data_IF_222025089832
#
_entry.id   IF_222025089832
#
_cell.length_a   1.000
_cell.length_b   1.000
_cell.length_c   1.000
_cell.angle_alpha   90.00
_cell.angle_beta   90.00
_cell.angle_gamma   90.00
#
_symmetry.space_group_name_H-M   'P 1'
#
loop_
_entity.id
_entity.type
_entity.pdbx_description
1 polymer ?
#
# COMPACT_ATOMS: atom_id res chain seq x y z
N UNK A 1 4.19 -11.84 2.75
CA UNK A 1 2.85 -10.91 2.18
C UNK A 1 3.14 -10.18 0.84
N UNK A 2 2.25 -9.78 -0.21
CA UNK A 2 2.06 -9.33 -1.45
C UNK A 2 1.77 -7.96 -1.57
N UNK A 3 2.55 -6.96 -2.01
CA UNK A 3 2.11 -5.42 -1.77
C UNK A 3 2.13 -5.17 -2.95
N UNK A 4 1.34 -4.07 -3.39
CA UNK A 4 1.03 -3.22 -4.64
C UNK A 4 1.50 -1.85 -4.35
N UNK A 5 2.62 -1.38 -4.81
CA UNK A 5 2.79 0.03 -3.80
C UNK A 5 2.67 0.64 -5.11
N UNK A 6 1.78 2.01 -5.36
CA UNK A 6 1.41 2.51 -6.59
C UNK A 6 2.68 3.77 -6.65
N UNK A 7 2.97 4.82 -7.82
CA UNK A 7 4.07 5.60 -8.41
C UNK A 7 3.91 6.90 -6.92
N UNK A 8 2.80 6.49 -6.46
CA UNK A 8 2.61 7.57 -5.60
C UNK A 8 3.94 7.90 -4.24
N UNK A 9 4.16 6.43 -4.33
CA UNK A 9 5.06 6.00 -2.68
C UNK A 9 6.29 6.22 -2.69
N UNK A 10 7.21 6.43 -1.94
CA UNK A 10 8.30 7.03 -1.75
C UNK A 10 9.64 5.46 -2.51
N UNK A 11 10.43 5.30 -2.92
CA UNK A 11 11.21 4.18 -3.09
C UNK A 11 12.08 3.62 -2.03
N UNK A 12 11.95 4.42 -1.01
CA UNK A 12 12.55 4.20 0.36
C UNK A 12 11.81 3.49 1.13
N UNK A 13 10.40 3.42 1.13
CA UNK A 13 9.63 3.04 1.55
C UNK A 13 9.36 1.13 1.12
N UNK A 14 9.63 1.27 -0.45
CA UNK A 14 9.39 0.22 -0.93
C UNK A 14 10.53 -0.47 -0.78
N UNK A 15 11.59 0.06 -0.73
CA UNK A 15 13.02 -0.83 -0.36
C UNK A 15 13.15 -1.22 1.32
N UNK A 16 12.58 -0.67 2.06
CA UNK A 16 12.41 -1.01 3.28
C UNK A 16 11.68 -2.33 3.96
N UNK A 17 10.40 -2.14 2.97
CA UNK A 17 9.71 -3.46 3.26
C UNK A 17 10.09 -4.92 2.37
N UNK A 18 11.00 -4.15 1.18
CA UNK A 18 11.22 -5.18 0.74
C UNK A 18 12.53 -5.90 1.39
N UNK A 19 13.44 -5.21 2.40
CA UNK A 19 14.63 -5.80 3.43
C UNK A 19 13.73 -6.52 3.92
N UNK A 20 12.23 -6.29 4.94
CA UNK A 20 11.41 -6.45 5.73
C UNK A 20 10.82 -8.27 5.27
N UNK A 21 11.59 -8.49 4.36
CA UNK A 21 10.99 -10.19 3.33
C UNK A 21 9.35 -9.95 3.15
N UNK A 22 8.89 -8.39 2.56
CA UNK A 22 7.86 -8.22 1.50
C UNK A 22 7.96 -8.23 0.34
N UNK A 23 7.14 -8.97 -0.61
CA UNK A 23 7.59 -8.99 -1.98
C UNK A 23 6.35 -7.60 -1.96
N UNK A 24 7.43 -6.41 -2.88
CA UNK A 24 6.56 -5.33 -3.23
C UNK A 24 6.66 -5.21 -4.90
N UNK A 25 5.15 -5.39 -5.71
CA UNK A 25 5.15 -5.38 -7.51
C UNK A 25 5.05 -3.55 -6.94
N UNK A 26 6.35 -2.75 -7.63
CA UNK A 26 6.40 -0.72 -7.53
C UNK A 26 6.24 -0.40 -9.00
N UNK A 27 4.68 0.28 -8.95
CA UNK A 27 4.64 0.29 -10.09
C UNK A 27 5.33 1.60 -10.65
N UNK A 28 6.11 2.17 -10.08
CA UNK A 28 7.28 2.80 -10.87
C UNK A 28 8.56 2.39 -11.70
N UNK A 29 8.35 1.09 -11.05
CA UNK A 29 9.71 0.43 -12.05
C UNK A 29 9.36 -0.41 -13.21
N UNK A 30 7.81 -0.30 -13.72
CA UNK A 30 7.21 -0.68 -15.04
C UNK A 30 6.54 0.21 -15.85
N UNK A 31 6.39 -0.22 -16.80
CA UNK A 31 6.81 0.31 -17.94
C UNK A 31 5.95 1.61 -18.13
N UNK A 32 6.20 2.75 -18.34
CA UNK A 32 5.41 3.94 -19.20
C UNK A 32 4.36 3.45 -19.62
N UNK A 33 3.01 4.23 -19.33
CA UNK A 33 1.87 4.08 -19.61
C UNK A 33 0.89 2.82 -19.53
N UNK A 34 1.66 2.21 -18.22
CA UNK A 34 0.36 0.70 -17.84
C UNK A 34 -0.75 1.50 -17.61
N UNK A 35 -1.62 0.90 -17.59
CA UNK A 35 -3.19 1.84 -17.45
C UNK A 35 -3.60 0.74 -16.07
N UNK A 36 -4.47 1.92 -14.86
CA UNK A 36 -4.99 1.62 -13.57
C UNK A 36 -5.15 -0.05 -13.56
N UNK A 37 -6.09 -0.57 -14.96
CA UNK A 37 -7.01 -1.59 -15.20
C UNK A 37 -5.49 -2.91 -14.96
N UNK A 38 -4.93 -2.60 -15.92
CA UNK A 38 -3.52 -3.29 -15.96
C UNK A 38 -2.83 -3.87 -14.47
N UNK A 39 -2.50 -2.63 -13.72
CA UNK A 39 -2.02 -2.53 -12.29
C UNK A 39 -3.16 -3.64 -11.48
N UNK A 40 -4.15 -3.49 -11.26
CA UNK A 40 -4.83 -4.00 -10.69
C UNK A 40 -5.16 -5.82 -10.79
N UNK A 41 -4.81 -5.76 -12.17
CA UNK A 41 -4.88 -7.43 -12.78
C UNK A 41 -4.35 -7.62 -12.03
N UNK A 42 -2.87 -7.47 -12.51
CA UNK A 42 -1.83 -7.81 -11.75
C UNK A 42 -1.07 -8.34 -10.28
N UNK A 43 -1.66 -6.83 -9.65
CA UNK A 43 -2.25 -7.29 -8.02
C UNK A 43 -2.88 -8.30 -7.39
N UNK A 44 -4.28 -8.39 -8.38
CA UNK A 44 -4.83 -9.76 -8.06
C UNK A 44 -4.68 -11.06 -8.65
N UNK A 45 -3.51 -11.13 -9.46
CA UNK A 45 -2.31 -12.06 -9.61
C UNK A 45 -1.46 -12.54 -8.63
N UNK A 46 -1.32 -11.50 -7.85
CA UNK A 46 -0.50 -12.33 -6.83
C UNK A 46 -1.12 -11.99 -5.33
N UNK A 47 -2.48 -12.08 -5.28
CA UNK A 47 -3.17 -11.66 -3.93
C UNK A 47 -2.38 -10.04 -3.16
N UNK A 48 -2.31 -9.06 -4.04
CA UNK A 48 -1.32 -8.05 -2.78
C UNK A 48 -2.67 -7.00 -2.41
N UNK A 49 -1.58 -6.12 -1.63
CA UNK A 49 -2.42 -5.57 -0.85
C UNK A 49 -1.77 -4.39 -1.44
N UNK A 50 -2.86 -3.05 -1.83
CA UNK A 50 -2.42 -2.00 -2.49
C UNK A 50 -2.13 -1.01 -1.24
N UNK A 51 -1.08 -0.54 -1.41
CA UNK A 51 -0.11 0.88 -0.94
C UNK A 51 -0.37 1.95 -1.21
N UNK A 52 -0.94 3.16 -0.74
CA UNK A 52 -0.87 4.52 -1.89
C UNK A 52 -0.66 5.09 -1.21
N UNK A 53 -0.80 6.44 -1.86
CA UNK A 53 -0.41 7.75 -0.98
C UNK A 53 -1.25 8.96 -1.50
N UNK A 54 -2.16 8.71 -2.72
CA UNK A 54 -3.24 8.94 -3.18
C UNK A 54 -4.40 8.46 -2.59
N UNK A 55 -5.03 9.23 -2.03
CA UNK A 55 -6.49 9.22 -1.21
C UNK A 55 -7.54 8.51 -2.05
N UNK A 56 -7.74 9.35 -3.23
CA UNK A 56 -8.83 9.11 -4.25
C UNK A 56 -9.03 7.80 -4.70
N UNK A 57 -7.49 7.64 -5.01
CA UNK A 57 -7.43 6.25 -5.89
C UNK A 57 -7.90 5.06 -4.58
N UNK A 58 -6.64 5.14 -3.15
CA UNK A 58 -7.05 4.38 -2.78
C UNK A 58 -8.71 4.18 -1.97
N UNK A 59 -9.49 5.45 -1.49
CA UNK A 59 -10.87 4.74 -1.41
C UNK A 59 -11.98 4.34 -3.00
N UNK A 60 -11.28 4.77 -3.96
CA UNK A 60 -12.08 4.21 -5.19
C UNK A 60 -11.78 2.91 -5.41
N UNK A 61 -10.40 1.83 -5.24
CA UNK A 61 -10.02 0.55 -5.16
C UNK A 61 -10.47 0.11 -4.06
N UNK A 62 -10.96 0.32 -3.00
CA UNK A 62 -11.84 0.02 -1.83
C UNK A 62 -12.91 -0.62 -2.09
N UNK A 63 -13.39 0.92 -2.34
CA UNK A 63 -15.13 0.97 -1.99
C UNK A 63 -15.82 -0.09 -3.30
N UNK A 64 -14.55 -0.23 -4.57
CA UNK A 64 -14.69 -0.89 -5.61
C UNK A 64 -14.94 -2.21 -5.84
N UNK A 65 -13.89 -2.72 -4.79
CA UNK A 65 -13.91 -4.39 -4.46
C UNK A 65 -12.78 -4.80 -5.39
N UNK A 66 -12.08 -3.72 -5.75
CA UNK A 66 -11.42 -3.69 -6.90
C UNK A 66 -10.36 -4.75 -6.67
N UNK A 67 -9.66 -5.28 -5.63
CA UNK A 67 -8.55 -6.05 -5.34
C UNK A 67 -9.01 -7.18 -4.36
N UNK A 68 -8.82 -8.96 -4.46
CA UNK A 68 -8.79 -10.05 -3.84
C UNK A 68 -8.61 -10.01 -2.61
N UNK A 69 -7.96 -9.00 -2.16
CA UNK A 69 -7.47 -8.86 -0.66
C UNK A 69 -8.66 -7.69 -0.10
N UNK A 70 -9.32 -7.30 -0.67
CA UNK A 70 -9.95 -5.75 -0.36
C UNK A 70 -9.24 -4.79 0.42
N UNK A 71 -8.24 -5.06 0.61
CA UNK A 71 -7.41 -4.43 1.37
C UNK A 71 -6.08 -3.02 0.98
N UNK A 72 -6.53 -1.81 1.58
CA UNK A 72 -5.62 -0.55 0.94
C UNK A 72 -5.36 0.05 2.10
N UNK A 73 -3.74 0.31 2.23
CA UNK A 73 -3.73 0.84 3.26
C UNK A 73 -2.59 2.40 2.71
N UNK A 74 -3.51 3.62 3.49
CA UNK A 74 -2.99 4.80 2.97
C UNK A 74 -2.06 5.26 3.78
N UNK A 75 -0.66 5.80 3.22
CA UNK A 75 0.13 6.80 3.61
C UNK A 75 -0.19 7.88 3.83
N UNK A 76 0.23 8.60 5.14
CA UNK A 76 -0.46 9.99 5.29
C UNK A 76 0.86 10.67 6.16
N UNK A 77 2.16 10.37 5.50
CA UNK A 77 3.13 10.84 6.35
C UNK A 77 4.26 12.02 5.56
N UNK A 78 3.24 13.28 5.23
CA UNK A 78 4.01 14.39 4.76
C UNK A 78 5.13 15.28 5.46
N UNK A 79 5.94 15.36 4.82
CA UNK A 79 6.82 16.39 5.99
C UNK A 79 7.91 15.73 6.78
N UNK A 80 7.75 14.35 6.68
CA UNK A 80 8.64 13.55 7.11
C UNK A 80 9.63 13.08 6.48
N UNK A 81 10.91 12.62 6.60
CA UNK A 81 12.24 12.42 5.86
C UNK A 81 11.98 10.89 5.44
N UNK A 82 12.55 10.74 4.01
CA UNK A 82 11.75 9.22 3.31
C UNK A 82 12.38 8.27 4.07
N UNK A 83 13.77 8.48 4.95
CA UNK A 83 14.49 7.27 5.81
C UNK A 83 12.91 7.21 6.91
N UNK A 84 12.73 7.83 7.82
CA UNK A 84 11.31 8.13 8.53
C UNK A 84 10.22 7.48 7.91
N UNK A 85 9.77 7.84 7.08
CA UNK A 85 8.64 7.23 6.27
C UNK A 85 8.50 5.56 6.39
N UNK A 86 9.83 5.07 6.16
CA UNK A 86 9.91 3.79 5.66
C UNK A 86 10.06 2.88 6.91
N UNK A 87 10.66 3.66 8.40
CA UNK A 87 10.34 3.19 9.55
C UNK A 87 9.41 2.93 10.27
N UNK A 88 8.22 3.67 9.88
CA UNK A 88 7.04 4.10 10.03
C UNK A 88 6.11 3.40 9.38
N UNK A 89 6.36 3.13 8.32
CA UNK A 89 5.66 2.10 7.30
C UNK A 89 6.17 0.41 7.63
N UNK A 90 6.98 0.14 7.87
CA UNK A 90 7.68 -1.30 8.43
C UNK A 90 7.11 -1.60 9.58
N UNK A 91 7.21 -0.50 10.64
CA UNK A 91 6.65 -0.93 11.79
C UNK A 91 4.80 -1.26 11.95
N UNK A 92 4.39 -0.25 11.25
CA UNK A 92 3.27 -0.85 10.95
C UNK A 92 2.69 -1.90 10.20
N UNK A 93 3.12 -2.00 9.40
CA UNK A 93 3.27 -3.65 8.59
C UNK A 93 3.44 -4.68 10.10
N UNK A 94 4.74 -4.53 10.61
CA UNK A 94 4.75 -5.65 11.71
C UNK A 94 4.24 -5.86 12.65
N UNK A 95 3.35 -4.58 13.51
CA UNK A 95 2.10 -4.56 14.64
C UNK A 95 0.64 -4.89 13.73
N UNK A 96 0.58 -5.07 12.83
CA UNK A 96 -1.10 -4.84 12.16
C UNK A 96 -1.16 -5.21 11.02
N UNK A 97 0.14 -5.81 9.93
CA UNK A 97 -0.35 -6.25 9.31
C UNK A 97 -1.35 -7.28 8.57
N UNK A 98 -1.32 -8.03 9.56
CA UNK A 98 -2.57 -8.92 9.26
C UNK A 98 -3.93 -8.32 9.73
N UNK A 99 -4.23 -7.32 9.92
CA UNK A 99 -5.43 -6.91 10.24
C UNK A 99 -5.69 -6.00 8.47
N UNK A 100 -4.80 -5.49 7.87
CA UNK A 100 -4.75 -5.09 6.82
C UNK A 100 -6.23 -5.40 5.55
N UNK A 101 -5.49 -6.93 5.24
CA UNK A 101 -7.01 -7.49 4.54
C UNK A 101 -8.42 -6.80 4.47
N UNK A 102 -8.82 -6.81 3.80
CA UNK A 102 -10.46 -6.36 3.39
C UNK A 102 -11.09 -5.18 4.55
N UNK A 103 -9.70 -4.28 4.62
CA UNK A 103 -9.86 -3.25 5.57
C UNK A 103 -8.80 -2.11 4.91
N UNK A 104 -9.84 -0.69 4.92
CA UNK A 104 -9.00 0.89 4.60
C UNK A 104 -8.31 1.20 5.52
N UNK A 105 -6.77 0.71 5.48
CA UNK A 105 -6.29 1.45 7.09
C UNK A 105 -5.35 2.87 6.25
N UNK A 106 -5.17 3.51 7.42
CA UNK A 106 -4.23 4.85 7.28
C UNK A 106 -3.64 5.11 8.30
N UNK A 107 -1.72 5.09 7.55
CA UNK A 107 -0.87 5.05 9.10
C UNK A 107 -0.52 6.63 8.52
N UNK A 108 -0.70 7.25 9.41
CA UNK A 108 -0.33 8.73 9.63
C UNK A 108 0.92 8.59 10.97
N UNK A 109 1.74 9.90 10.93
CA UNK A 109 2.51 9.88 12.57
C UNK A 109 1.91 9.50 13.59
N UNK A 110 2.74 8.73 13.99
CA UNK A 110 1.75 8.20 15.87
C UNK A 110 0.16 7.68 15.72
N UNK A 111 -0.08 7.50 14.53
CA UNK A 111 -1.40 6.90 14.52
C UNK A 111 -1.57 5.94 13.39
N UNK A 112 -2.76 4.92 13.49
CA UNK A 112 -3.26 3.72 12.59
C UNK A 112 -4.78 4.01 12.72
N UNK A 113 -5.11 3.87 11.96
CA UNK A 113 -6.56 3.80 11.86
C UNK A 113 -7.04 2.90 10.91
N UNK A 114 -7.67 1.48 11.17
CA UNK A 114 -8.43 0.59 10.36
C UNK A 114 -9.28 0.54 10.80
N UNK A 115 -10.16 0.67 9.04
CA UNK A 115 -11.68 0.25 9.02
C UNK A 115 -11.89 -0.84 8.15
N UNK A 116 -12.86 -1.72 8.86
CA UNK A 116 -13.60 -2.62 7.85
C UNK A 116 -14.47 -2.41 6.75
N UNK A 117 -14.34 -3.45 5.45
CA UNK A 117 -15.84 -2.76 4.68
C UNK A 117 -16.58 -3.49 5.52
N UNK A 118 -17.87 -2.64 5.35
CA UNK A 118 -19.25 -3.04 5.21
C UNK A 118 -19.94 -3.84 4.34
#
# INVERSE_FOLDING_TARGET
MNILADESIDRQIVERLRQDGYEVLYIAEMEPSITDEVVLERANEISALLVTADKDFGELVFREGRLSTGGVVLIRLIGLSSTRKGEIVVDAFRKHGADFPNCFSVISPGRIRIRRKI
#
